data_IF_126436305425
#
_entry.id   IF_126436305425
#
_cell.length_a   1.000
_cell.length_b   1.000
_cell.length_c   1.000
_cell.angle_alpha   90.00
_cell.angle_beta   90.00
_cell.angle_gamma   90.00
#
_symmetry.space_group_name_H-M   'P 1'
#
loop_
_entity.id
_entity.type
_entity.pdbx_description
1 polymer ?
#
# COMPACT_ATOMS: atom_id res chain seq x y z
N UNK A 1 -12.90 -38.69 -14.90
CA UNK A 1 -12.84 -38.31 -15.89
C UNK A 1 -11.13 -38.07 -15.90
N UNK A 2 -10.28 -39.18 -16.48
CA UNK A 2 -9.01 -38.95 -16.55
C UNK A 2 -8.60 -38.32 -17.93
N UNK A 3 -7.83 -37.57 -17.94
CA UNK A 3 -6.86 -37.52 -19.00
C UNK A 3 -5.21 -37.05 -18.66
N UNK A 4 -4.02 -37.76 -19.16
CA UNK A 4 -3.03 -38.88 -18.91
C UNK A 4 -2.24 -37.56 -19.82
N UNK A 5 -0.80 -37.40 -19.15
CA UNK A 5 0.48 -37.47 -19.63
C UNK A 5 0.88 -37.02 -21.31
N UNK A 6 1.48 -36.50 -21.36
CA UNK A 6 2.81 -36.67 -21.98
C UNK A 6 3.94 -35.11 -21.80
N UNK A 7 5.42 -35.62 -21.65
CA UNK A 7 6.45 -34.91 -21.10
C UNK A 7 7.11 -34.79 -23.36
N UNK A 8 7.53 -33.61 -23.55
CA UNK A 8 8.04 -33.56 -24.90
C UNK A 8 9.74 -33.00 -23.91
N UNK A 9 10.84 -33.82 -24.56
CA UNK A 9 12.07 -33.90 -24.38
C UNK A 9 12.91 -33.23 -25.46
N UNK A 10 13.62 -32.55 -25.30
CA UNK A 10 15.19 -32.58 -26.48
C UNK A 10 15.85 -31.45 -25.71
N UNK A 11 17.13 -30.73 -26.10
CA UNK A 11 18.16 -31.45 -25.45
C UNK A 11 19.62 -30.71 -25.24
N UNK A 12 20.17 -31.30 -24.52
CA UNK A 12 21.59 -30.82 -24.14
C UNK A 12 22.93 -30.37 -25.39
N UNK A 13 23.06 -29.27 -25.38
CA UNK A 13 24.39 -28.64 -26.17
C UNK A 13 24.90 -28.00 -25.18
N UNK A 14 26.12 -29.09 -25.17
CA UNK A 14 27.34 -27.97 -24.12
C UNK A 14 27.81 -27.27 -25.54
N UNK A 15 28.04 -26.13 -25.25
CA UNK A 15 28.55 -25.21 -26.18
C UNK A 15 29.89 -24.85 -25.70
N UNK A 16 31.60 -25.85 -25.89
CA UNK A 16 32.55 -24.88 -26.18
C UNK A 16 32.20 -23.77 -25.03
N UNK A 17 33.85 -24.64 -23.98
CA UNK A 17 35.23 -24.47 -23.53
C UNK A 17 35.46 -22.99 -24.75
N UNK A 18 35.90 -21.67 -24.46
CA UNK A 18 37.14 -21.14 -25.07
C UNK A 18 37.59 -20.36 -24.03
N UNK A 19 38.79 -20.67 -23.23
CA UNK A 19 39.94 -19.39 -22.81
C UNK A 19 40.30 -19.07 -23.63
N UNK A 20 39.99 -17.60 -23.48
CA UNK A 20 41.05 -16.39 -24.42
C UNK A 20 41.12 -15.67 -23.35
N UNK A 21 42.47 -15.41 -22.59
CA UNK A 21 42.69 -14.26 -21.72
C UNK A 21 43.66 -13.27 -22.55
N UNK A 22 43.38 -12.20 -22.57
CA UNK A 22 44.03 -10.86 -23.13
C UNK A 22 44.58 -10.31 -21.95
N UNK A 23 45.84 -10.13 -21.90
CA UNK A 23 46.46 -9.77 -21.01
C UNK A 23 46.91 -8.31 -21.67
N UNK A 24 46.34 -7.65 -21.21
CA UNK A 24 46.10 -5.73 -22.69
C UNK A 24 46.96 -4.99 -21.37
N UNK A 25 47.84 -5.27 -20.84
CA UNK A 25 48.79 -4.21 -20.15
C UNK A 25 47.68 -2.64 -20.07
N UNK A 26 47.24 -2.05 -18.60
CA UNK A 26 46.54 -0.48 -18.84
C UNK A 26 47.68 0.05 -19.26
N UNK A 27 48.25 1.08 -20.43
CA UNK A 27 49.61 2.22 -20.15
C UNK A 27 48.55 3.20 -19.26
N UNK A 28 49.11 3.31 -18.34
CA UNK A 28 49.17 4.48 -17.40
C UNK A 28 48.85 5.74 -18.21
N UNK A 29 47.95 6.08 -18.57
CA UNK A 29 47.53 7.71 -19.30
C UNK A 29 47.34 8.71 -17.99
N UNK A 30 48.30 9.32 -17.89
CA UNK A 30 48.06 9.87 -16.18
C UNK A 30 46.77 11.36 -16.48
N UNK A 31 46.15 11.47 -15.41
CA UNK A 31 44.73 11.39 -14.92
C UNK A 31 44.98 13.16 -15.28
N UNK A 32 44.23 13.44 -16.27
CA UNK A 32 44.14 14.68 -16.58
C UNK A 32 42.57 15.20 -16.52
N UNK A 33 41.79 15.96 -14.97
CA UNK A 33 40.86 16.70 -15.52
C UNK A 33 39.44 16.07 -15.28
N UNK A 34 38.54 15.77 -15.07
CA UNK A 34 37.48 16.19 -14.60
C UNK A 34 36.80 16.51 -13.59
N UNK A 35 36.95 18.24 -13.34
CA UNK A 35 36.26 19.48 -11.92
C UNK A 35 35.15 19.10 -11.59
N UNK A 36 34.27 18.61 -13.05
CA UNK A 36 33.01 18.90 -12.69
C UNK A 36 32.21 17.86 -11.64
N UNK A 37 33.22 16.69 -10.99
CA UNK A 37 32.71 15.48 -9.97
C UNK A 37 33.28 15.85 -8.96
N UNK A 38 33.72 17.40 -8.29
CA UNK A 38 33.62 17.99 -7.42
C UNK A 38 32.32 17.77 -6.30
N UNK A 39 32.06 16.53 -6.35
CA UNK A 39 30.92 16.17 -5.17
C UNK A 39 31.39 16.69 -4.06
N UNK A 40 31.06 17.45 -3.13
CA UNK A 40 31.56 17.70 -1.72
C UNK A 40 31.40 16.93 -0.67
N UNK A 41 32.39 16.43 -0.15
CA UNK A 41 32.80 15.23 0.52
C UNK A 41 31.70 14.95 1.85
N UNK A 42 31.24 16.14 2.31
CA UNK A 42 29.40 16.23 3.01
C UNK A 42 28.69 15.22 2.35
N UNK A 43 28.68 15.84 1.10
CA UNK A 43 27.07 15.27 0.24
C UNK A 43 27.50 14.11 0.09
N UNK A 44 28.11 13.12 0.19
CA UNK A 44 28.51 11.59 0.31
C UNK A 44 28.11 11.28 1.88
N UNK A 45 28.57 11.92 2.81
CA UNK A 45 28.02 11.46 3.98
C UNK A 45 26.69 11.34 4.10
N UNK A 46 25.68 11.99 3.60
CA UNK A 46 24.52 12.37 3.85
C UNK A 46 24.16 10.50 2.79
N UNK A 47 24.53 10.25 1.94
CA UNK A 47 24.30 9.12 1.19
C UNK A 47 24.17 8.24 2.03
N UNK A 48 25.23 7.83 2.76
CA UNK A 48 25.94 6.66 3.48
C UNK A 48 24.44 6.16 4.69
N UNK A 49 23.81 7.15 4.91
CA UNK A 49 23.02 6.65 5.70
C UNK A 49 21.70 6.38 4.93
N UNK A 50 21.30 6.97 4.10
CA UNK A 50 20.68 6.39 2.28
C UNK A 50 21.05 4.45 2.21
N UNK A 51 22.12 4.26 2.09
CA UNK A 51 22.66 2.90 1.54
C UNK A 51 22.16 2.37 2.29
N UNK A 52 22.41 2.99 3.82
CA UNK A 52 21.99 1.69 5.29
C UNK A 52 20.45 1.18 5.01
N UNK A 53 19.96 2.45 4.56
CA UNK A 53 18.35 2.12 4.69
C UNK A 53 17.86 1.42 3.07
N UNK A 54 18.69 1.44 2.13
CA UNK A 54 17.91 0.81 1.42
C UNK A 54 18.08 -0.89 1.45
N UNK A 55 19.01 -1.62 2.22
CA UNK A 55 19.09 -3.37 1.89
C UNK A 55 17.11 -3.46 3.11
N UNK A 56 16.84 -3.05 3.99
CA UNK A 56 15.84 -3.16 4.77
C UNK A 56 14.76 -2.95 3.66
N UNK A 57 14.46 -2.36 3.04
CA UNK A 57 13.52 -1.39 2.14
C UNK A 57 13.51 -2.27 0.79
N UNK A 58 14.67 -2.81 0.10
CA UNK A 58 14.72 -3.80 -0.73
C UNK A 58 14.12 -5.23 -0.42
N UNK A 59 14.52 -5.74 0.77
CA UNK A 59 13.88 -7.22 1.05
C UNK A 59 12.96 -6.87 1.43
N UNK A 60 12.25 -5.90 1.91
CA UNK A 60 11.02 -5.87 2.68
C UNK A 60 9.61 -5.81 1.10
N UNK A 61 10.23 -5.79 0.21
CA UNK A 61 9.51 -5.92 -0.84
C UNK A 61 8.49 -7.09 -0.58
N UNK A 62 7.11 -7.15 -1.36
CA UNK A 62 6.41 -8.46 -1.85
C UNK A 62 7.33 -9.36 -3.13
N UNK A 63 7.89 -10.18 -2.77
CA UNK A 63 8.92 -10.90 -3.69
C UNK A 63 7.91 -11.47 -5.19
N UNK A 64 6.21 -11.53 -5.05
CA UNK A 64 5.25 -12.38 -5.88
C UNK A 64 4.10 -11.29 -5.61
N UNK A 65 3.25 -11.64 -6.41
CA UNK A 65 1.96 -10.91 -6.92
C UNK A 65 1.49 -12.23 -6.11
N UNK A 66 0.20 -11.92 -5.22
CA UNK A 66 -0.52 -13.48 -4.22
C UNK A 66 -1.46 -13.36 -5.21
N UNK A 67 -2.07 -15.10 -5.19
CA UNK A 67 -3.34 -15.43 -6.21
C UNK A 67 -4.63 -14.73 -5.69
N UNK A 68 -5.39 -14.57 -6.40
CA UNK A 68 -7.10 -14.15 -6.19
C UNK A 68 -7.51 -15.15 -5.04
N UNK A 69 -7.41 -16.29 -5.18
CA UNK A 69 -7.76 -17.28 -3.81
C UNK A 69 -7.23 -16.74 -2.50
N UNK A 70 -5.78 -16.62 -2.74
CA UNK A 70 -5.42 -16.19 -1.19
C UNK A 70 -5.46 -14.92 -1.13
N UNK A 71 -5.57 -13.87 -1.30
CA UNK A 71 -6.24 -12.71 -1.38
C UNK A 71 -8.15 -12.67 -0.63
N UNK A 72 -8.83 -13.39 -1.38
CA UNK A 72 -10.18 -13.62 -0.98
C UNK A 72 -10.38 -14.35 0.51
N UNK A 73 -9.38 -15.75 0.41
CA UNK A 73 -9.48 -15.87 2.31
C UNK A 73 -9.29 -14.91 3.01
N UNK A 74 -8.08 -13.89 3.15
CA UNK A 74 -7.53 -13.04 3.78
C UNK A 74 -8.66 -11.86 4.32
N UNK A 75 -9.66 -11.47 2.93
CA UNK A 75 -10.92 -11.01 3.17
C UNK A 75 -11.68 -11.77 3.63
N UNK A 76 -12.24 -12.54 3.45
CA UNK A 76 -13.86 -13.56 4.00
C UNK A 76 -13.93 -13.42 5.38
N UNK A 77 -12.99 -13.22 6.20
CA UNK A 77 -12.97 -12.88 7.93
C UNK A 77 -13.39 -11.09 8.32
N UNK A 78 -13.22 -10.42 7.44
CA UNK A 78 -13.29 -9.03 7.28
C UNK A 78 -14.87 -8.08 6.94
N UNK A 79 -15.92 -9.26 6.97
CA UNK A 79 -17.47 -8.89 6.75
C UNK A 79 -17.71 -7.93 7.91
N UNK A 80 -18.85 -7.05 7.31
CA UNK A 80 -19.53 -6.13 8.30
C UNK A 80 -20.25 -6.62 9.36
N UNK A 81 -20.19 -6.95 10.68
CA UNK A 81 -21.06 -7.91 12.20
C UNK A 81 -21.87 -6.90 11.43
N UNK A 82 -23.60 -7.79 11.78
CA UNK A 82 -24.85 -7.39 12.32
C UNK A 82 -24.86 -6.42 13.41
N UNK A 83 -25.35 -5.39 13.60
CA UNK A 83 -25.67 -4.68 14.90
C UNK A 83 -27.13 -5.41 15.04
N UNK A 84 -27.45 -5.45 16.14
CA UNK A 84 -28.33 -5.62 16.96
C UNK A 84 -28.95 -4.86 18.22
N UNK A 85 -28.30 -3.51 18.26
CA UNK A 85 -28.82 -2.50 19.06
C UNK A 85 -29.79 -1.83 18.64
N UNK A 86 -30.95 -1.93 18.19
CA UNK A 86 -31.80 -1.42 17.81
C UNK A 86 -32.99 -1.03 18.87
N UNK A 87 -33.46 0.31 18.49
CA UNK A 87 -34.96 0.57 19.25
C UNK A 87 -35.43 1.61 18.99
N UNK A 88 -37.12 1.67 18.68
CA UNK A 88 -37.46 2.78 18.63
C UNK A 88 -37.89 3.54 19.21
N UNK A 89 -37.73 4.95 18.75
CA UNK A 89 -38.17 6.45 19.37
C UNK A 89 -39.21 6.19 20.01
N UNK A 90 -39.44 6.83 21.48
CA UNK A 90 -40.37 7.28 21.82
C UNK A 90 -41.39 8.18 21.15
N UNK A 91 -40.60 9.46 20.83
CA UNK A 91 -41.38 10.44 19.60
C UNK A 91 -41.93 10.57 18.42
N UNK A 92 -41.45 9.81 18.10
CA UNK A 92 -41.41 9.60 16.21
C UNK A 92 -41.90 7.80 15.96
N UNK A 93 -41.44 7.18 16.66
CA UNK A 93 -41.51 5.31 15.77
C UNK A 93 -40.32 5.14 15.26
N UNK A 94 -39.61 5.74 14.87
CA UNK A 94 -38.46 5.75 13.64
C UNK A 94 -37.29 4.62 14.31
N UNK A 95 -36.98 3.97 13.72
CA UNK A 95 -36.08 2.84 14.31
C UNK A 95 -34.66 3.90 14.56
N UNK A 96 -33.83 3.95 15.87
CA UNK A 96 -33.05 4.43 16.48
C UNK A 96 -31.90 3.20 16.63
N UNK A 97 -30.46 3.97 16.98
CA UNK A 97 -29.65 2.75 17.71
C UNK A 97 -29.96 2.98 19.45
N UNK A 98 -29.89 2.08 20.05
CA UNK A 98 -29.64 2.26 21.83
C UNK A 98 -28.78 2.87 22.18
N UNK A 99 -29.52 4.05 23.67
CA UNK A 99 -28.72 4.55 23.73
C UNK A 99 -28.45 5.95 22.99
N UNK A 100 -28.51 6.29 21.64
CA UNK A 100 -28.54 7.47 21.00
C UNK A 100 -29.94 8.28 20.74
N UNK A 101 -29.75 9.77 20.75
CA UNK A 101 -30.55 10.47 20.36
C UNK A 101 -31.17 10.02 18.92
N UNK A 102 -32.51 10.38 18.66
CA UNK A 102 -33.11 9.88 17.21
C UNK A 102 -32.77 10.83 16.46
N UNK A 103 -32.26 10.89 15.36
CA UNK A 103 -31.45 11.47 14.10
C UNK A 103 -32.44 12.44 13.56
N UNK A 104 -33.70 11.74 13.51
CA UNK A 104 -34.39 12.41 13.02
C UNK A 104 -35.50 13.77 13.62
N UNK A 105 -35.56 13.44 14.91
CA UNK A 105 -36.28 14.03 15.92
C UNK A 105 -35.13 15.33 16.64
N UNK A 106 -33.66 15.14 16.57
CA UNK A 106 -32.62 15.71 16.90
C UNK A 106 -32.79 17.21 15.77
N UNK A 107 -33.08 16.33 14.60
CA UNK A 107 -32.92 17.27 13.29
C UNK A 107 -33.77 18.32 13.12
N UNK A 108 -34.96 17.44 13.50
CA UNK A 108 -36.45 18.93 13.51
C UNK A 108 -36.25 19.69 14.62
N UNK A 109 -35.82 19.34 15.47
CA UNK A 109 -35.84 20.21 16.95
C UNK A 109 -34.43 21.29 16.91
N UNK A 110 -33.64 20.90 16.53
CA UNK A 110 -32.48 21.53 16.03
C UNK A 110 -32.96 23.13 14.73
N UNK A 111 -33.35 22.13 14.17
CA UNK A 111 -33.75 23.32 12.63
C UNK A 111 -34.96 24.29 13.55
N UNK A 112 -35.91 23.64 14.43
CA UNK A 112 -36.83 24.96 15.20
C UNK A 112 -36.23 25.64 16.13
N UNK A 113 -35.81 25.26 16.60
CA UNK A 113 -34.46 26.48 17.63
C UNK A 113 -33.80 27.00 17.27
N UNK A 114 -33.06 26.93 15.97
CA UNK A 114 -32.56 27.88 15.13
C UNK A 114 -33.27 28.58 14.04
N UNK A 115 -34.81 28.10 13.97
CA UNK A 115 -35.63 29.08 13.40
C UNK A 115 -35.83 30.11 14.02
N UNK A 116 -36.20 29.65 15.62
CA UNK A 116 -37.09 30.95 16.26
C UNK A 116 -35.91 31.96 17.14
N UNK A 117 -34.63 31.17 16.99
CA UNK A 117 -33.60 32.23 17.61
C UNK A 117 -33.13 33.10 16.72
N UNK A 118 -33.67 32.93 15.26
CA UNK A 118 -33.40 33.91 13.98
C UNK A 118 -34.61 34.66 13.57
N UNK A 119 -35.80 34.75 14.31
CA UNK A 119 -36.98 35.08 13.95
C UNK A 119 -36.85 36.41 14.61
N UNK A 120 -37.28 37.79 14.23
CA UNK A 120 -37.24 38.79 15.13
C UNK A 120 -38.20 38.48 16.73
N UNK A 121 -38.12 39.31 17.41
CA UNK A 121 -38.87 39.14 18.68
C UNK A 121 -40.16 39.27 18.27
N UNK A 122 -41.07 38.13 18.89
CA UNK A 122 -42.87 38.39 18.42
C UNK A 122 -42.75 39.41 19.50
N UNK A 123 -43.32 40.83 18.96
CA UNK A 123 -44.10 41.98 19.76
C UNK A 123 -45.10 41.31 20.34
#
# INVERSE_FOLDING_TARGET
MSAALLPHAAPSLLARMSTLLPTLFPRAVPSTALPWLAVPLGALAGLQSLLELLPPIVLAVPKSKISHSRKSMRSANKGLKPKLNFSHCEACGTVKLQHHMCPKCFSEISRKWKGESRAPPRA
#
